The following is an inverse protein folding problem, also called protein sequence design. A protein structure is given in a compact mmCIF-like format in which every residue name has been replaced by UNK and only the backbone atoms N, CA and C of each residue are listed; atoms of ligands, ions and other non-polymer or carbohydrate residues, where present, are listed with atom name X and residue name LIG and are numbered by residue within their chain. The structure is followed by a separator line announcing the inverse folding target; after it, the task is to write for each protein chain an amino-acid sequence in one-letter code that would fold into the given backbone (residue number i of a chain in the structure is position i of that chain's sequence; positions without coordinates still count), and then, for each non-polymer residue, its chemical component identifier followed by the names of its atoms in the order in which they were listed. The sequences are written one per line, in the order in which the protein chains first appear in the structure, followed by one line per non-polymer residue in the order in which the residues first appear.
data_IF_586469630347
#
_entry.id   IF_586469630347
#
_cell.length_a   1.000
_cell.length_b   1.000
_cell.length_c   1.000
_cell.angle_alpha   90.00
_cell.angle_beta   90.00
_cell.angle_gamma   90.00
#
_symmetry.space_group_name_H-M   'P 1'
#
loop_
_entity.id
_entity.type
_entity.pdbx_description
1 polymer ?
#
# COMPACT_ATOMS: atom_id res chain seq x y z
N UNK A 1 17.37 -36.43 23.28
CA UNK A 1 16.31 -35.41 23.06
C UNK A 1 16.37 -35.36 22.10
N UNK A 2 14.79 -36.02 21.48
CA UNK A 2 14.65 -36.04 20.02
C UNK A 2 13.76 -34.70 19.86
N UNK A 3 14.09 -33.82 18.46
CA UNK A 3 12.98 -33.15 18.25
C UNK A 3 12.14 -33.87 17.54
N UNK A 4 10.29 -33.86 18.10
CA UNK A 4 9.90 -34.57 17.83
C UNK A 4 9.40 -34.13 16.20
N UNK A 5 9.40 -35.47 15.62
CA UNK A 5 8.99 -35.54 13.94
C UNK A 5 7.67 -36.05 13.98
N UNK A 6 6.57 -35.02 13.08
CA UNK A 6 5.60 -35.18 12.29
C UNK A 6 5.76 -35.52 10.97
N UNK A 7 6.14 -37.15 10.81
CA UNK A 7 6.10 -37.58 9.78
C UNK A 7 5.22 -37.34 8.63
N UNK A 8 3.66 -37.68 9.15
CA UNK A 8 2.47 -37.26 8.25
C UNK A 8 2.17 -35.89 7.96
N UNK A 9 2.42 -34.62 8.88
CA UNK A 9 2.79 -32.75 8.72
C UNK A 9 3.92 -32.66 7.61
N UNK A 10 5.48 -33.48 7.62
CA UNK A 10 6.26 -33.07 6.43
C UNK A 10 5.90 -33.71 5.10
N UNK A 11 4.78 -34.79 5.37
CA UNK A 11 4.71 -35.14 3.78
C UNK A 11 3.88 -34.49 3.23
N UNK A 12 2.92 -33.62 4.24
CA UNK A 12 2.00 -32.18 3.63
C UNK A 12 2.34 -31.37 3.39
N UNK A 13 3.32 -31.03 4.07
CA UNK A 13 3.86 -29.30 3.72
C UNK A 13 5.37 -29.32 3.67
N UNK A 14 6.11 -30.34 3.76
CA UNK A 14 7.42 -30.23 3.29
C UNK A 14 8.50 -30.69 4.83
N UNK A 15 9.39 -29.82 4.82
CA UNK A 15 10.37 -30.08 6.26
C UNK A 15 10.52 -28.57 6.92
N UNK A 16 10.08 -27.83 5.89
CA UNK A 16 10.13 -26.30 6.90
C UNK A 16 8.29 -25.97 6.53
N UNK A 17 7.81 -25.45 7.74
CA UNK A 17 6.79 -24.94 7.92
C UNK A 17 6.64 -23.09 7.41
N UNK A 18 5.70 -22.25 7.15
CA UNK A 18 5.53 -21.23 6.41
C UNK A 18 6.12 -20.48 8.06
N UNK A 19 6.38 -18.85 8.21
CA UNK A 19 6.92 -18.32 9.26
C UNK A 19 6.34 -16.76 8.78
N UNK A 20 5.37 -16.81 9.52
CA UNK A 20 4.08 -15.79 9.64
C UNK A 20 4.16 -14.58 10.85
N UNK A 21 5.55 -15.00 11.67
CA UNK A 21 5.86 -13.08 12.19
C UNK A 21 5.86 -12.09 11.71
N UNK A 22 5.31 -11.41 12.38
CA UNK A 22 5.63 -9.71 11.53
C UNK A 22 4.43 -9.74 10.17
N UNK A 23 3.17 -10.73 10.13
CA UNK A 23 2.34 -10.61 9.14
C UNK A 23 1.59 -11.27 9.59
N UNK A 24 0.28 -10.15 8.97
CA UNK A 24 -0.88 -10.12 8.89
C UNK A 24 -1.99 -11.39 8.15
N UNK A 25 -2.30 -11.99 8.66
CA UNK A 25 -2.98 -13.89 8.04
C UNK A 25 -4.24 -12.71 7.19
N UNK A 26 -4.27 -13.00 6.16
CA UNK A 26 -5.54 -12.46 5.06
C UNK A 26 -6.52 -13.53 4.60
N UNK A 27 -7.41 -13.75 4.33
CA UNK A 27 -8.61 -15.02 3.61
C UNK A 27 -8.61 -14.85 2.78
N UNK A 28 -7.80 -16.09 2.08
CA UNK A 28 -7.61 -16.12 0.33
C UNK A 28 -9.05 -15.81 -0.28
N UNK A 29 -9.06 -14.76 -1.39
CA UNK A 29 -10.17 -14.43 -1.77
C UNK A 29 -10.48 -12.95 -2.16
N UNK A 30 -11.64 -12.62 -2.68
CA UNK A 30 -11.92 -11.29 -2.35
C UNK A 30 -13.92 -10.86 -2.03
N UNK A 31 -13.84 -9.75 -1.43
CA UNK A 31 -14.68 -9.37 -0.61
C UNK A 31 -15.17 -7.93 -1.10
N UNK A 32 -15.95 -7.40 -1.12
CA UNK A 32 -16.45 -6.06 -1.32
C UNK A 32 -16.68 -5.30 -0.57
N UNK A 33 -16.73 -4.07 -0.31
CA UNK A 33 -16.83 -3.07 0.97
C UNK A 33 -17.82 -1.78 0.84
N UNK A 34 -18.57 -1.05 1.16
CA UNK A 34 -18.86 -0.14 0.31
C UNK A 34 -18.94 0.99 1.85
N UNK A 35 -17.74 1.18 2.32
CA UNK A 35 -17.28 1.98 3.76
C UNK A 35 -17.69 3.50 3.09
N UNK A 36 -16.08 3.54 2.25
CA UNK A 36 -15.66 4.55 1.84
C UNK A 36 -15.60 4.51 0.49
N UNK A 37 -17.08 4.39 -0.12
CA UNK A 37 -16.91 3.93 -1.63
C UNK A 37 -16.97 2.47 -1.84
N UNK A 38 -17.14 2.10 -3.45
CA UNK A 38 -16.96 0.65 -3.65
C UNK A 38 -15.82 0.18 -3.63
N UNK A 39 -15.09 -0.35 -2.62
CA UNK A 39 -13.51 -1.29 -2.84
C UNK A 39 -13.78 -2.76 -2.95
N UNK A 40 -13.13 -3.42 -4.08
CA UNK A 40 -12.43 -4.25 -3.53
C UNK A 40 -11.79 -4.75 -3.27
N UNK A 41 -11.69 -5.96 -2.13
CA UNK A 41 -10.58 -5.91 -1.10
C UNK A 41 -10.14 -7.53 -1.73
N UNK A 42 -9.23 -7.84 -2.59
CA UNK A 42 -8.44 -9.39 -2.84
C UNK A 42 -7.40 -9.56 -2.26
N UNK A 43 -7.13 -10.45 -2.09
CA UNK A 43 -5.78 -11.55 -1.56
C UNK A 43 -5.18 -11.73 -2.76
N UNK A 44 -3.61 -11.73 -2.17
CA UNK A 44 -2.38 -12.18 -3.48
C UNK A 44 -3.19 -13.66 -3.73
N UNK A 45 -2.49 -14.72 -4.37
CA UNK A 45 -2.65 -16.19 -4.66
C UNK A 45 -2.19 -16.60 -2.75
N UNK A 46 -2.68 -18.19 -3.22
CA UNK A 46 -2.72 -18.08 -1.92
C UNK A 46 -0.99 -19.09 -1.28
N UNK A 47 -0.95 -18.45 -0.27
CA UNK A 47 0.52 -18.65 0.32
C UNK A 47 0.84 -17.31 0.05
N UNK A 48 0.75 -16.68 -1.03
CA UNK A 48 2.13 -15.58 -1.18
C UNK A 48 1.64 -13.75 -0.46
N UNK A 49 2.97 -13.62 -0.42
CA UNK A 49 2.71 -11.93 0.12
C UNK A 49 2.56 -11.15 -0.62
N UNK A 50 1.43 -10.34 0.28
CA UNK A 50 1.18 -8.84 -0.34
C UNK A 50 1.82 -8.17 0.33
N UNK A 51 2.11 -7.24 -0.39
CA UNK A 51 2.87 -5.97 0.76
C UNK A 51 1.94 -5.12 0.93
N UNK A 52 2.17 -4.33 2.06
CA UNK A 52 1.34 -2.52 2.08
C UNK A 52 0.60 -2.03 1.39
N UNK A 53 -0.22 -1.22 1.38
CA UNK A 53 -0.66 -0.08 0.87
C UNK A 53 -1.57 0.74 1.27
N UNK A 54 -1.18 2.26 0.63
CA UNK A 54 -2.35 2.92 1.45
C UNK A 54 -3.36 3.41 0.08
N UNK A 55 -4.54 3.73 0.00
CA UNK A 55 -5.38 4.38 -0.94
C UNK A 55 -4.78 5.59 -1.22
N UNK A 56 -4.55 5.83 -2.57
CA UNK A 56 -3.76 7.06 -3.56
C UNK A 56 -4.56 8.25 -2.91
N UNK A 57 -3.94 9.57 -2.49
CA UNK A 57 -4.03 10.70 -1.89
C UNK A 57 -3.46 11.79 -3.27
N UNK A 58 -4.54 12.04 -3.55
CA UNK A 58 -3.98 13.94 -4.44
C UNK A 58 -4.51 14.81 -4.19
N UNK A 59 -3.78 15.93 -4.16
CA UNK A 59 -4.27 17.04 -4.03
C UNK A 59 -3.40 18.45 -5.14
N UNK A 60 -3.76 19.77 -4.67
CA UNK A 60 -3.02 20.63 -5.10
C UNK A 60 -3.38 21.81 -4.48
N UNK A 61 -2.06 22.48 -4.13
CA UNK A 61 -2.41 23.69 -3.37
C UNK A 61 -1.75 25.28 -4.60
N UNK A 62 -2.35 25.57 -4.52
CA UNK A 62 -2.09 27.59 -4.94
C UNK A 62 -1.75 28.10 -4.12
N UNK A 63 -0.15 28.45 -4.49
CA UNK A 63 0.85 28.88 -3.25
C UNK A 63 1.59 30.11 -3.89
N UNK A 64 1.81 31.48 -3.58
CA UNK A 64 3.05 32.30 -4.00
C UNK A 64 3.86 32.07 -3.94
N UNK A 65 5.15 30.94 -4.31
CA UNK A 65 6.28 31.05 -3.87
C UNK A 65 7.35 32.08 -3.94
N UNK A 66 7.28 32.30 -2.74
CA UNK A 66 7.59 34.22 -2.21
C UNK A 66 9.37 33.74 -2.72
N UNK A 67 9.87 32.42 -2.60
CA UNK A 67 11.78 32.33 -3.08
C UNK A 67 11.76 31.32 -4.25
N UNK A 68 12.58 31.71 -4.97
CA UNK A 68 13.38 31.12 -6.04
C UNK A 68 14.15 29.74 -5.36
N UNK A 69 14.32 28.89 -6.03
CA UNK A 69 15.28 27.64 -5.79
C UNK A 69 15.07 26.78 -4.74
N UNK A 70 13.96 26.72 -4.27
CA UNK A 70 13.36 25.24 -3.54
C UNK A 70 12.52 24.60 -4.31
N UNK A 71 12.83 23.21 -4.97
CA UNK A 71 12.28 21.96 -5.69
C UNK A 71 11.23 21.39 -4.71
N UNK A 72 9.62 20.98 -4.76
CA UNK A 72 9.41 20.14 -4.14
C UNK A 72 9.44 18.97 -4.16
N UNK A 73 9.34 17.93 -2.87
CA UNK A 73 9.95 16.70 -2.67
C UNK A 73 8.95 15.85 -2.32
N UNK A 74 9.93 14.68 -2.57
CA UNK A 74 8.63 13.51 -1.83
C UNK A 74 7.60 13.44 -2.66
N UNK A 75 6.14 13.43 -2.39
CA UNK A 75 4.85 13.23 -2.24
C UNK A 75 4.42 14.60 -3.29
N UNK A 76 5.25 15.88 -3.10
CA UNK A 76 4.83 16.87 -3.65
C UNK A 76 6.04 17.07 -5.13
N UNK A 77 4.64 17.67 -5.81
CA UNK A 77 5.40 18.16 -7.21
C UNK A 77 5.02 19.09 -7.79
N UNK A 78 5.73 19.80 -9.40
CA UNK A 78 5.43 20.82 -9.85
C UNK A 78 5.30 20.12 -11.01
N UNK A 79 3.83 20.84 -11.71
CA UNK A 79 3.29 20.18 -13.26
C UNK A 79 4.04 21.39 -13.98
N UNK A 80 5.35 22.49 -13.51
CA UNK A 80 5.60 23.13 -14.49
C UNK A 80 4.72 24.08 -14.96
N UNK A 81 3.48 24.03 -14.73
CA UNK A 81 2.21 24.94 -15.30
C UNK A 81 2.14 26.06 -14.42
N UNK A 82 2.21 27.17 -15.01
CA UNK A 82 2.47 28.32 -14.43
C UNK A 82 3.67 29.21 -13.50
N UNK A 83 4.26 28.62 -13.78
CA UNK A 83 5.91 29.43 -12.80
C UNK A 83 6.06 30.48 -14.11
N UNK A 84 5.24 31.64 -13.80
CA UNK A 84 6.16 33.13 -14.81
C UNK A 84 6.83 33.88 -13.78
N UNK A 85 8.34 33.36 -14.60
CA UNK A 85 9.53 34.17 -14.07
C UNK A 85 9.44 35.40 -14.47
N UNK A 86 8.67 35.99 -13.80
CA UNK A 86 8.34 37.68 -13.73
C UNK A 86 8.38 38.05 -12.07
N UNK A 87 9.23 39.01 -11.95
CA UNK A 87 9.64 39.66 -10.75
C UNK A 87 9.32 40.93 -10.02
N UNK A 88 7.57 40.57 -10.26
CA UNK A 88 6.48 41.99 -9.90
C UNK A 88 5.35 41.04 -9.07
N UNK A 89 5.04 40.95 -7.97
CA UNK A 89 3.95 40.91 -7.20
C UNK A 89 2.35 39.75 -7.93
N UNK A 90 2.55 38.83 -8.16
CA UNK A 90 1.30 38.01 -8.37
C UNK A 90 1.79 36.93 -9.27
N UNK A 91 2.99 36.46 -9.06
CA UNK A 91 2.76 35.06 -10.13
C UNK A 91 2.00 33.63 -9.22
N UNK A 92 1.06 33.04 -9.12
CA UNK A 92 0.80 31.74 -8.47
C UNK A 92 1.67 30.77 -8.88
N UNK A 93 1.96 29.68 -8.33
CA UNK A 93 2.42 28.48 -8.47
C UNK A 93 1.34 27.33 -7.93
N UNK A 94 1.36 26.40 -8.88
CA UNK A 94 0.50 25.28 -8.39
C UNK A 94 1.09 24.24 -7.46
N UNK A 95 1.71 23.81 -6.54
CA UNK A 95 1.89 22.59 -5.93
C UNK A 95 0.96 21.34 -5.97
N UNK A 96 1.55 20.05 -6.79
CA UNK A 96 0.47 19.12 -6.72
C UNK A 96 1.03 18.06 -5.47
N UNK A 97 0.01 17.71 -5.12
CA UNK A 97 0.53 16.11 -4.26
C UNK A 97 -0.13 14.91 -4.67
N UNK A 98 0.96 13.68 -4.62
CA UNK A 98 0.65 12.41 -5.19
C UNK A 98 1.37 11.46 -4.01
N UNK A 99 0.82 10.71 -3.43
CA UNK A 99 0.83 9.77 -2.38
C UNK A 99 1.69 8.55 -2.59
N UNK A 100 1.38 8.56 -4.12
CA UNK A 100 2.03 6.90 -4.84
C UNK A 100 3.33 7.60 -5.38
N UNK A 101 4.07 8.65 -5.11
CA UNK A 101 4.90 9.03 -5.51
C UNK A 101 6.25 8.74 -4.05
N UNK A 102 5.75 8.55 -3.01
CA UNK A 102 6.37 8.55 -1.67
C UNK A 102 5.99 7.19 -0.98
N UNK A 103 4.90 6.38 -1.77
CA UNK A 103 4.49 5.16 -0.52
C UNK A 103 3.50 4.34 -1.85
N UNK A 104 3.78 2.89 -1.14
CA UNK A 104 3.06 1.96 -2.11
C UNK A 104 1.52 2.41 -2.04
N UNK A 105 0.39 2.38 -3.37
CA UNK A 105 -1.24 2.47 -3.52
C UNK A 105 -1.79 1.76 -3.80
N UNK A 106 -2.89 1.20 -3.80
CA UNK A 106 -3.92 0.32 -4.11
C UNK A 106 -4.89 1.23 -3.76
N UNK A 107 -6.09 0.20 -3.95
CA UNK A 107 -7.52 0.50 -4.02
C UNK A 107 -7.92 0.12 -3.25
N UNK A 108 -7.33 0.20 -2.17
CA UNK A 108 -7.46 -0.44 -0.60
C UNK A 108 -6.14 -0.05 0.12
N UNK A 109 -6.39 0.10 1.78
CA UNK A 109 -5.62 0.18 2.83
C UNK A 109 -5.29 -1.00 3.48
N UNK A 110 -4.08 -1.99 3.18
CA UNK A 110 -3.53 -3.15 3.83
C UNK A 110 -2.16 -2.85 4.57
N UNK A 111 -2.20 -3.65 5.57
CA UNK A 111 -0.76 -4.24 5.86
C UNK A 111 -0.10 -5.54 5.18
N UNK A 112 1.06 -5.57 5.19
CA UNK A 112 1.75 -6.44 4.51
C UNK A 112 1.19 -7.84 5.05
N UNK A 113 0.79 -8.90 4.62
CA UNK A 113 -0.41 -10.05 4.64
C UNK A 113 -0.19 -11.33 3.22
N UNK A 114 -0.07 -12.08 4.31
CA UNK A 114 -0.15 -13.25 3.39
C UNK A 114 -1.45 -13.76 2.96
N UNK A 115 -1.99 -14.33 2.01
CA UNK A 115 -2.86 -15.07 1.80
C UNK A 115 -3.13 -16.84 2.36
N UNK A 116 -4.24 -17.01 3.34
CA UNK A 116 -4.46 -18.04 3.86
C UNK A 116 -5.86 -18.60 3.84
N UNK A 117 -6.21 -19.93 4.00
CA UNK A 117 -7.46 -20.37 3.75
C UNK A 117 -7.72 -20.83 5.80
N UNK A 118 -8.76 -19.86 5.60
CA UNK A 118 -9.61 -20.52 7.26
C UNK A 118 -10.64 -21.63 6.87
N UNK A 119 -10.22 -22.47 7.93
CA UNK A 119 -10.91 -23.20 7.37
C UNK A 119 -11.63 -23.82 9.33
N UNK A 120 -12.64 -24.16 9.70
CA UNK A 120 -13.62 -24.30 10.74
C UNK A 120 -13.73 -25.69 10.71
N UNK A 121 -13.37 -26.59 11.95
CA UNK A 121 -13.79 -27.89 12.48
C UNK A 121 -15.10 -28.11 12.38
N UNK A 122 -15.76 -28.61 12.00
CA UNK A 122 -17.55 -29.30 12.04
C UNK A 122 -17.26 -30.98 12.65
N UNK A 123 -17.88 -30.61 13.60
CA UNK A 123 -18.38 -31.87 14.51
C UNK A 123 -18.54 -33.44 13.72
#
# INVERSE_FOLDING_TARGET
SGIPVYPELVALVGATVPDYRGIFLRGHGSQTSTHYGTVNHASARLGELQGDAIRNMQGRVVANPARRGSSPTGPFYDSGEGWNNHTDTGSSGTIWFDASRATPTAAEIRPVNRAVRYLIRAK
#
